data_IF_791262374130
#
_entry.id   IF_791262374130
#
_cell.length_a   1.000
_cell.length_b   1.000
_cell.length_c   1.000
_cell.angle_alpha   90.00
_cell.angle_beta   90.00
_cell.angle_gamma   90.00
#
_symmetry.space_group_name_H-M   'P 1'
#
loop_
_entity.id
_entity.type
_entity.pdbx_description
1 polymer ?
#
# COMPACT_ATOMS: atom_id res chain seq x y z
N UNK A 1 26.38 -19.60 -29.88
CA UNK A 1 25.30 -18.14 -29.19
C UNK A 1 24.95 -17.83 -27.77
N UNK A 2 26.43 -16.90 -27.38
CA UNK A 2 25.44 -16.41 -25.91
C UNK A 2 24.56 -15.43 -25.65
N UNK A 3 23.77 -16.01 -25.08
CA UNK A 3 22.70 -14.95 -24.89
C UNK A 3 23.17 -13.85 -24.60
N UNK A 4 22.88 -12.90 -24.81
CA UNK A 4 22.59 -11.33 -24.07
C UNK A 4 22.54 -11.35 -22.97
N UNK A 5 23.66 -10.72 -22.37
CA UNK A 5 23.06 -10.71 -20.71
C UNK A 5 21.68 -10.63 -20.42
N UNK A 6 20.95 -10.87 -19.67
CA UNK A 6 19.74 -10.14 -19.53
C UNK A 6 20.51 -8.26 -18.33
N UNK A 7 19.18 -7.81 -19.62
CA UNK A 7 18.94 -6.58 -18.73
C UNK A 7 18.99 -6.79 -17.07
N UNK A 8 19.74 -6.03 -16.38
CA UNK A 8 19.42 -5.75 -15.20
C UNK A 8 18.26 -4.91 -14.99
N UNK A 9 17.42 -5.17 -14.12
CA UNK A 9 16.11 -4.72 -13.48
C UNK A 9 16.44 -3.83 -12.62
N UNK A 10 16.12 -2.63 -12.17
CA UNK A 10 15.87 -1.58 -11.47
C UNK A 10 14.70 -1.06 -10.84
N UNK A 11 14.95 -0.79 -9.83
CA UNK A 11 14.12 -0.21 -8.88
C UNK A 11 13.70 1.28 -8.33
N UNK A 12 12.81 1.79 -8.73
CA UNK A 12 12.71 3.00 -7.52
C UNK A 12 11.64 3.81 -6.73
N UNK A 13 11.22 4.59 -5.95
CA UNK A 13 9.83 4.72 -4.91
C UNK A 13 9.15 6.23 -5.08
N UNK A 14 8.64 6.09 -5.34
CA UNK A 14 7.95 7.96 -4.80
C UNK A 14 6.38 8.04 -3.78
N UNK A 15 6.92 8.52 -2.51
CA UNK A 15 6.44 9.29 -1.57
C UNK A 15 5.51 10.53 -1.55
N UNK A 16 4.05 10.15 -1.89
CA UNK A 16 3.42 11.32 -2.01
C UNK A 16 2.82 11.82 -0.35
N UNK A 17 2.94 12.73 0.27
CA UNK A 17 1.88 12.90 1.44
C UNK A 17 0.84 13.59 1.38
N UNK A 18 0.14 12.92 2.00
CA UNK A 18 -1.13 14.09 2.39
C UNK A 18 -2.11 14.32 3.65
N UNK A 19 -2.95 15.23 3.61
CA UNK A 19 -3.17 15.55 5.23
C UNK A 19 -3.90 14.29 5.58
N UNK A 20 -4.15 13.70 6.83
CA UNK A 20 -4.99 12.08 7.61
C UNK A 20 -6.53 12.29 7.24
N UNK A 21 -6.86 11.36 7.65
CA UNK A 21 -8.68 11.27 7.27
C UNK A 21 -9.20 11.97 8.52
N UNK A 22 -8.63 11.57 9.70
CA UNK A 22 -9.21 11.66 10.96
C UNK A 22 -9.12 13.61 11.38
N UNK A 23 -10.22 13.86 11.75
CA UNK A 23 -9.64 15.28 12.09
C UNK A 23 -9.87 16.20 13.54
N UNK A 24 -10.55 15.06 14.54
CA UNK A 24 -10.79 15.63 15.87
C UNK A 24 -9.60 14.45 16.57
N UNK A 25 -8.50 14.35 16.05
CA UNK A 25 -7.39 13.72 16.91
C UNK A 25 -7.45 14.37 18.20
N UNK A 26 -6.61 14.07 19.41
CA UNK A 26 -5.97 14.49 20.92
C UNK A 26 -5.04 15.06 20.63
N UNK A 27 -4.87 16.35 20.81
CA UNK A 27 -3.72 17.28 21.27
C UNK A 27 -2.39 16.24 21.27
N UNK A 28 -1.39 16.72 20.77
CA UNK A 28 -0.18 16.93 20.90
C UNK A 28 0.77 15.87 19.79
N UNK A 29 0.57 15.78 18.75
CA UNK A 29 0.60 14.85 17.52
C UNK A 29 0.63 15.31 16.42
N UNK A 30 0.58 17.20 16.21
CA UNK A 30 0.16 17.77 15.07
C UNK A 30 0.95 17.57 13.80
N UNK A 31 2.36 17.65 14.18
CA UNK A 31 3.32 17.34 12.93
C UNK A 31 3.32 16.22 12.40
N UNK A 32 2.75 15.08 12.91
CA UNK A 32 2.82 14.04 12.71
C UNK A 32 1.47 13.74 12.07
N UNK A 33 0.70 14.70 11.97
CA UNK A 33 -0.96 14.55 11.20
C UNK A 33 -0.75 14.33 9.74
N UNK A 34 -0.18 13.64 9.43
CA UNK A 34 -0.16 13.38 8.17
C UNK A 34 -0.29 11.91 7.41
N UNK A 35 -0.05 10.91 6.18
CA UNK A 35 -0.04 9.98 6.15
C UNK A 35 0.63 10.46 4.48
N UNK A 36 1.38 8.98 4.01
CA UNK A 36 2.33 8.92 2.93
C UNK A 36 1.78 7.67 2.03
N UNK A 37 1.56 7.97 1.27
CA UNK A 37 1.54 6.76 -0.07
C UNK A 37 2.95 6.38 -0.64
N UNK A 38 2.82 5.54 -0.84
CA UNK A 38 4.33 4.65 -1.42
C UNK A 38 3.92 4.05 -2.79
N UNK A 39 4.36 4.74 -3.96
CA UNK A 39 4.35 3.73 -5.38
C UNK A 39 5.68 3.09 -5.44
N UNK A 40 6.22 2.03 -6.12
CA UNK A 40 6.97 1.43 -6.67
C UNK A 40 7.30 1.32 -8.33
N UNK A 41 8.37 1.97 -9.14
CA UNK A 41 8.47 1.49 -10.31
C UNK A 41 9.22 0.57 -10.48
N UNK A 42 9.31 -0.59 -10.94
CA UNK A 42 10.30 -1.50 -11.62
C UNK A 42 10.70 -1.26 -12.95
N UNK A 43 11.95 -1.56 -13.58
CA UNK A 43 12.02 -1.41 -14.80
C UNK A 43 13.45 -1.56 -15.57
N UNK A 44 13.49 -2.22 -16.04
CA UNK A 44 14.15 -2.71 -17.27
C UNK A 44 14.84 -1.76 -18.14
N UNK A 45 15.30 -2.13 -19.19
CA UNK A 45 15.74 -1.42 -20.23
C UNK A 45 14.95 -0.76 -20.77
N UNK A 46 13.98 -0.90 -21.22
CA UNK A 46 12.95 -0.66 -22.44
C UNK A 46 11.35 -0.47 -21.12
N UNK A 47 11.21 -1.58 -20.30
CA UNK A 47 9.79 -1.50 -20.01
C UNK A 47 9.57 -1.46 -18.30
N UNK A 48 8.48 -0.86 -17.88
CA UNK A 48 8.31 -1.10 -17.22
C UNK A 48 7.06 -1.45 -16.07
N UNK A 49 6.70 -1.90 -14.82
CA UNK A 49 5.87 -1.69 -14.29
C UNK A 49 5.90 -0.82 -12.64
N UNK A 50 4.55 -0.40 -12.24
CA UNK A 50 4.03 0.60 -11.54
C UNK A 50 3.12 -0.28 -11.12
N UNK A 51 3.60 -0.24 -9.52
CA UNK A 51 2.65 -1.04 -8.55
C UNK A 51 2.06 -0.01 -7.42
N UNK A 52 0.70 -0.31 -7.64
CA UNK A 52 0.35 0.90 -6.83
C UNK A 52 0.16 2.74 -7.36
N UNK A 53 -0.74 3.07 -7.14
CA UNK A 53 -1.45 4.40 -7.48
C UNK A 53 -1.90 5.55 -6.22
N UNK A 54 -1.89 6.69 -6.39
CA UNK A 54 -2.36 7.73 -5.34
C UNK A 54 -4.02 7.70 -5.36
N UNK A 55 -4.16 8.19 -4.22
CA UNK A 55 -5.65 8.44 -3.88
C UNK A 55 -6.09 10.33 -4.78
N UNK A 56 -5.41 11.03 -4.76
CA UNK A 56 -5.90 12.49 -5.43
C UNK A 56 -5.61 12.66 -6.86
N UNK A 57 -6.43 13.01 -7.35
CA UNK A 57 -6.32 13.66 -8.50
C UNK A 57 -4.91 14.68 -8.44
N UNK A 58 -4.59 15.42 -7.75
CA UNK A 58 -2.75 16.09 -7.51
C UNK A 58 -2.14 15.59 -7.58
N UNK A 59 -2.48 14.70 -6.64
CA UNK A 59 -1.07 13.10 -6.20
C UNK A 59 -0.71 12.44 -7.62
N UNK A 60 -1.63 12.13 -8.36
CA UNK A 60 -1.53 11.32 -9.24
C UNK A 60 -1.16 11.86 -10.92
N UNK A 61 -1.14 13.03 -10.97
CA UNK A 61 -0.73 14.16 -12.01
C UNK A 61 0.92 13.94 -11.41
N UNK A 62 1.23 14.49 -10.42
CA UNK A 62 2.29 14.42 -9.85
C UNK A 62 3.33 12.67 -10.31
N UNK A 63 2.94 11.69 -9.92
CA UNK A 63 3.02 10.19 -10.20
C UNK A 63 3.20 10.02 -11.76
N UNK A 64 1.94 10.78 -12.79
CA UNK A 64 2.18 10.83 -13.75
C UNK A 64 3.65 11.29 -14.42
N UNK A 65 3.71 12.75 -13.95
CA UNK A 65 5.00 13.63 -14.32
C UNK A 65 6.30 12.57 -13.94
N UNK A 66 6.24 12.03 -12.88
CA UNK A 66 7.33 11.40 -12.31
C UNK A 66 7.75 9.62 -13.15
N UNK A 67 6.66 9.36 -13.49
CA UNK A 67 6.77 8.34 -14.39
C UNK A 67 7.54 8.34 -15.99
N UNK A 68 6.95 9.13 -16.35
CA UNK A 68 7.26 10.09 -17.68
C UNK A 68 9.00 10.11 -17.49
N UNK A 69 9.07 11.03 -16.65
CA UNK A 69 10.82 11.27 -16.44
C UNK A 69 11.32 10.08 -16.33
N UNK A 70 11.23 9.18 -15.88
CA UNK A 70 11.70 7.71 -15.90
C UNK A 70 12.47 6.93 -17.40
N UNK A 71 11.90 7.68 -18.30
CA UNK A 71 12.23 7.47 -20.34
C UNK A 71 12.01 5.81 -20.35
N UNK A 72 10.96 4.98 -20.20
CA UNK A 72 10.55 4.05 -20.01
C UNK A 72 8.94 3.60 -20.48
N UNK A 73 8.26 2.52 -21.14
CA UNK A 73 7.72 2.14 -21.66
C UNK A 73 6.70 1.50 -20.59
N UNK A 74 5.60 2.09 -19.70
CA UNK A 74 4.93 1.93 -18.61
C UNK A 74 4.12 0.97 -19.72
N UNK A 75 4.31 -0.63 -19.28
CA UNK A 75 3.56 -2.24 -20.00
C UNK A 75 2.54 -2.47 -18.77
N UNK A 76 2.90 -2.21 -17.27
CA UNK A 76 1.90 -2.63 -16.25
C UNK A 76 1.68 -1.72 -15.50
N UNK A 77 0.57 -1.55 -14.71
CA UNK A 77 0.27 -1.19 -13.02
C UNK A 77 -0.29 -2.33 -12.58
N UNK A 78 0.22 -2.85 -11.55
CA UNK A 78 0.08 -3.66 -10.67
C UNK A 78 -0.67 -3.41 -9.16
N UNK A 79 -2.09 -3.55 -8.66
CA UNK A 79 -2.72 -3.30 -7.55
C UNK A 79 -2.18 -4.46 -6.71
N UNK A 80 -1.75 -4.10 -5.72
CA UNK A 80 -1.75 -5.00 -4.21
C UNK A 80 -3.26 -5.16 -3.50
N UNK A 81 -3.69 -4.47 -3.25
CA UNK A 81 -5.26 -4.42 -2.54
C UNK A 81 -6.46 -3.46 -3.16
N UNK A 82 -7.23 -3.59 -2.73
CA UNK A 82 -8.17 -2.85 -2.99
C UNK A 82 -9.31 -1.64 -2.57
N UNK A 83 -7.92 -0.84 -1.51
CA UNK A 83 -8.04 0.54 -0.84
C UNK A 83 -8.34 1.40 -1.97
N UNK A 84 -8.97 2.42 -2.16
CA UNK A 84 -9.15 3.58 -3.24
C UNK A 84 -7.71 4.63 -2.99
N UNK A 85 -6.82 4.24 -2.18
CA UNK A 85 -5.37 5.00 -2.09
C UNK A 85 -4.39 4.56 -2.84
N UNK A 86 -4.83 3.57 -3.32
CA UNK A 86 -3.64 2.33 -4.03
C UNK A 86 -4.68 2.21 -5.65
N UNK A 87 -5.41 2.26 -5.87
CA UNK A 87 -5.71 1.86 -7.43
C UNK A 87 -6.85 3.44 -7.67
N UNK A 88 -7.02 5.04 -7.40
CA UNK A 88 -7.75 5.51 -7.79
C UNK A 88 -6.82 6.25 -9.10
N UNK A 89 -5.76 6.49 -8.75
CA UNK A 89 -5.07 6.62 -10.54
C UNK A 89 -4.70 5.78 -11.39
N UNK A 90 -5.44 4.97 -11.46
CA UNK A 90 -5.62 4.10 -12.96
C UNK A 90 -5.94 4.62 -14.07
N UNK A 91 -7.04 5.61 -13.45
CA UNK A 91 -7.72 6.68 -14.32
C UNK A 91 -6.79 7.38 -15.21
N UNK A 92 -5.86 8.30 -14.55
CA UNK A 92 -5.11 9.01 -15.27
C UNK A 92 -4.01 8.19 -15.66
N UNK A 93 -3.35 7.54 -15.08
CA UNK A 93 -2.06 6.58 -15.86
C UNK A 93 -2.64 5.97 -17.07
N UNK A 94 -3.90 5.24 -17.30
CA UNK A 94 -4.35 4.76 -18.59
C UNK A 94 -4.54 6.06 -19.57
N UNK A 95 -4.80 6.62 -19.25
CA UNK A 95 -4.78 8.39 -20.23
C UNK A 95 -4.08 8.87 -20.57
N UNK A 96 -2.77 9.12 -20.31
CA UNK A 96 -1.19 9.32 -19.96
C UNK A 96 -0.42 8.56 -20.63
N UNK A 97 -0.42 6.92 -20.61
CA UNK A 97 -0.12 5.80 -21.17
C UNK A 97 -1.02 4.95 -21.81
N UNK A 98 -1.31 5.17 -22.83
CA UNK A 98 -2.33 4.66 -23.20
C UNK A 98 -2.72 3.00 -23.96
N UNK A 99 -0.99 2.61 -24.04
CA UNK A 99 -1.02 1.09 -24.02
C UNK A 99 -0.41 0.22 -22.82
N UNK A 100 -1.06 0.62 -21.46
CA UNK A 100 -0.66 0.17 -20.35
C UNK A 100 -1.55 -0.34 -19.94
N UNK A 101 -1.11 -1.47 -19.48
CA UNK A 101 -2.22 -2.95 -18.64
C UNK A 101 -2.65 -2.64 -17.46
N UNK A 102 -3.67 -2.11 -16.17
CA UNK A 102 -3.52 -2.76 -15.38
C UNK A 102 -4.29 -3.66 -14.82
N UNK A 103 -3.56 -4.61 -14.00
CA UNK A 103 -3.61 -5.78 -13.43
C UNK A 103 -3.84 -5.81 -11.81
N UNK A 104 -4.61 -6.70 -11.40
CA UNK A 104 -4.02 -7.52 -9.94
C UNK A 104 -4.84 -8.96 -9.79
N UNK A 105 -4.57 -9.43 -8.20
CA UNK A 105 -4.92 -10.72 -8.37
C UNK A 105 -6.62 -10.83 -8.63
N UNK A 106 -7.19 -11.92 -8.71
CA UNK A 106 -8.97 -11.68 -9.33
C UNK A 106 -9.72 -11.38 -7.71
N UNK A 107 -9.17 -11.51 -6.62
CA UNK A 107 -9.91 -11.18 -5.48
C UNK A 107 -9.58 -9.56 -5.27
N UNK A 108 -8.36 -9.42 -5.45
CA UNK A 108 -8.06 -8.17 -5.42
C UNK A 108 -8.48 -6.81 -6.73
N UNK A 109 -9.24 -7.58 -7.67
CA UNK A 109 -9.48 -6.78 -8.45
C UNK A 109 -11.30 -6.84 -8.38
N UNK A 110 -12.00 -7.85 -7.62
CA UNK A 110 -13.17 -7.93 -7.48
C UNK A 110 -13.22 -6.64 -6.43
N UNK A 111 -12.31 -6.64 -4.73
CA UNK A 111 -12.35 -5.82 -3.90
C UNK A 111 -12.38 -4.19 -4.49
N UNK A 112 -11.73 -4.18 -5.29
CA UNK A 112 -11.47 -3.13 -6.03
C UNK A 112 -12.67 -2.19 -6.76
N UNK A 113 -13.05 -3.04 -7.65
CA UNK A 113 -14.81 -2.72 -8.03
C UNK A 113 -16.28 -2.84 -6.82
N UNK A 114 -15.50 -2.88 -6.05
CA UNK A 114 -16.87 -2.84 -3.97
C UNK A 114 -16.45 -1.63 -3.64
N UNK A 115 -14.98 -1.10 -3.86
CA UNK A 115 -14.34 0.23 -3.32
C UNK A 115 -14.43 1.03 -4.13
N UNK A 116 -14.50 1.13 -5.33
CA UNK A 116 -14.50 2.12 -6.79
C UNK A 116 -16.15 2.68 -7.04
N UNK A 117 -17.21 1.74 -6.40
CA UNK A 117 -18.83 1.95 -6.46
C UNK A 117 -19.16 3.44 -6.11
N UNK A 118 -20.05 4.54 -6.85
CA UNK A 118 -20.15 5.48 -6.62
C UNK A 118 -21.03 5.66 -5.15
N UNK A 119 -21.84 5.21 -4.48
CA UNK A 119 -22.16 4.81 -3.13
C UNK A 119 -21.09 4.74 -2.20
N UNK A 120 -20.24 3.91 -2.16
CA UNK A 120 -18.97 3.71 -1.61
C UNK A 120 -17.44 5.16 -1.50
N UNK A 121 -17.96 5.07 -3.14
CA UNK A 121 -16.84 6.68 -2.70
C UNK A 121 -17.73 8.02 -2.36
N UNK A 122 -18.66 8.41 -2.35
CA UNK A 122 -19.43 9.41 -1.64
C UNK A 122 -19.62 9.32 -0.47
N UNK A 123 -19.53 7.97 0.00
CA UNK A 123 -20.03 8.23 1.43
C UNK A 123 -18.38 7.79 2.37
N UNK A 124 -17.78 7.18 1.87
CA UNK A 124 -16.11 7.59 2.46
C UNK A 124 -15.08 8.22 1.99
N UNK A 125 -14.77 8.65 0.53
CA UNK A 125 -13.49 9.14 0.02
C UNK A 125 -14.32 10.83 -0.36
N UNK A 126 -15.48 10.64 -0.32
CA UNK A 126 -15.65 11.91 -1.04
C UNK A 126 -15.77 13.07 -0.11
N UNK A 127 -16.39 12.57 0.70
CA UNK A 127 -16.64 13.83 2.14
C UNK A 127 -15.33 14.19 2.76
N UNK A 128 -14.34 13.52 2.77
CA UNK A 128 -13.08 13.57 2.95
C UNK A 128 -11.66 14.24 2.23
N UNK A 129 -12.23 14.19 1.26
CA UNK A 129 -11.14 14.83 -0.10
C UNK A 129 -12.48 14.85 -1.30
N UNK A 130 -13.01 16.02 -0.95
CA UNK A 130 -14.20 16.75 -1.91
C UNK A 130 -13.16 17.51 -3.47
N UNK A 131 -13.75 16.83 -4.17
CA UNK A 131 -13.64 17.00 -5.46
C UNK A 131 -12.46 16.60 -6.27
N UNK A 132 -11.51 15.57 -5.35
CA UNK A 132 -10.27 15.54 -5.61
C UNK A 132 -10.03 13.92 -5.77
N UNK A 133 -11.17 13.48 -6.18
CA UNK A 133 -10.97 11.70 -6.27
C UNK A 133 -11.41 11.74 -8.07
N UNK A 134 -10.37 10.79 -8.71
CA UNK A 134 -10.31 10.80 -9.80
C UNK A 134 -12.31 9.77 -9.84
N UNK A 135 -12.93 10.48 -11.65
CA UNK A 135 -13.35 9.88 -11.74
C UNK A 135 -13.94 10.05 -13.36
N UNK A 136 -14.35 8.90 -14.39
CA UNK A 136 -15.33 7.58 -13.69
C UNK A 136 -13.81 6.84 -13.13
N UNK A 137 -14.24 5.75 -11.95
CA UNK A 137 -12.88 4.82 -11.73
C UNK A 137 -12.72 3.93 -12.81
N UNK A 138 -11.68 3.82 -12.64
CA UNK A 138 -10.63 2.63 -13.77
C UNK A 138 -10.28 1.25 -12.93
N UNK A 139 -10.48 0.00 -13.06
CA UNK A 139 -10.19 -1.08 -12.51
C UNK A 139 -9.20 -1.98 -13.10
N UNK A 140 -8.09 -2.44 -12.24
CA UNK A 140 -7.39 -3.46 -13.02
C UNK A 140 -8.01 -4.83 -13.25
N UNK A 141 -7.83 -5.47 -13.97
CA UNK A 141 -8.30 -6.75 -15.15
C UNK A 141 -7.38 -7.80 -14.22
N UNK A 142 -8.22 -8.96 -13.79
CA UNK A 142 -7.76 -10.02 -13.21
C UNK A 142 -6.18 -10.90 -13.97
N UNK A 143 -5.52 -10.79 -13.28
CA UNK A 143 -4.29 -11.63 -13.99
C UNK A 143 -4.61 -13.09 -14.07
N UNK A 144 -4.26 -13.94 -15.02
CA UNK A 144 -4.30 -14.96 -15.48
C UNK A 144 -3.27 -16.09 -14.96
N UNK A 145 -3.49 -16.46 -13.29
CA UNK A 145 -2.33 -17.05 -12.72
C UNK A 145 -1.96 -16.36 -11.71
N UNK A 146 -0.34 -16.53 -11.21
CA UNK A 146 -0.33 -15.57 -10.27
C UNK A 146 1.22 -14.78 -10.56
N UNK A 147 1.54 -15.10 -12.13
CA UNK A 147 2.75 -14.47 -12.51
C UNK A 147 2.35 -13.43 -14.11
N UNK A 148 3.46 -12.34 -13.92
CA UNK A 148 3.87 -12.04 -15.38
C UNK A 148 5.23 -11.53 -15.60
N UNK A 149 5.53 -11.07 -16.76
CA UNK A 149 6.88 -10.76 -17.25
C UNK A 149 6.86 -9.57 -17.24
N UNK A 150 8.27 -9.08 -17.05
CA UNK A 150 8.90 -7.40 -17.66
C UNK A 150 10.08 -8.00 -18.15
N UNK A 151 10.57 -7.88 -19.38
CA UNK A 151 11.63 -8.36 -19.95
C UNK A 151 12.27 -9.34 -20.24
N UNK A 152 11.23 -10.64 -19.81
CA UNK A 152 11.95 -11.70 -19.46
C UNK A 152 11.55 -12.17 -17.80
N UNK A 153 12.12 -10.98 -17.08
CA UNK A 153 11.97 -11.11 -15.47
C UNK A 153 11.06 -11.52 -15.13
N UNK A 154 10.69 -12.44 -14.18
CA UNK A 154 9.25 -13.20 -12.81
C UNK A 154 9.15 -11.33 -12.51
N UNK A 155 7.97 -11.91 -12.65
CA UNK A 155 6.55 -10.55 -11.47
C UNK A 155 5.67 -11.50 -10.99
N UNK A 156 6.15 -12.08 -9.46
CA UNK A 156 5.42 -13.19 -8.86
C UNK A 156 4.71 -12.10 -7.66
N UNK A 157 2.96 -12.64 -8.09
CA UNK A 157 2.68 -11.88 -7.01
C UNK A 157 2.19 -12.96 -6.06
N UNK A 158 1.88 -12.64 -4.54
CA UNK A 158 2.22 -13.60 -3.53
C UNK A 158 0.62 -12.94 -2.87
N UNK A 159 -0.15 -14.13 -2.98
CA UNK A 159 -1.54 -13.76 -1.76
C UNK A 159 -0.87 -13.76 -0.13
N UNK A 160 -1.92 -13.01 0.36
CA UNK A 160 -0.97 -12.69 1.88
C UNK A 160 -2.62 -12.62 2.76
N UNK A 161 -3.99 -12.49 1.95
CA UNK A 161 -4.84 -12.63 2.64
C UNK A 161 -4.97 -11.56 3.31
N UNK A 162 -5.47 -11.53 4.86
CA UNK A 162 -6.06 -10.39 4.82
C UNK A 162 -4.92 -9.78 5.67
N UNK A 163 -5.14 -8.72 5.48
CA UNK A 163 -4.24 -7.62 6.28
C UNK A 163 -4.88 -6.39 6.88
N UNK A 164 -4.59 -4.99 6.49
CA UNK A 164 -5.91 -3.96 6.72
C UNK A 164 -7.06 -4.32 6.25
N UNK A 165 -7.30 -5.19 5.17
CA UNK A 165 -8.35 -5.35 4.32
C UNK A 165 -8.14 -6.69 3.79
N UNK A 166 -9.63 -7.78 2.94
CA UNK A 166 -9.10 -8.66 2.26
C UNK A 166 -8.55 -8.69 1.43
N UNK A 167 -8.39 -9.71 0.58
CA UNK A 167 -7.71 -10.22 -0.57
C UNK A 167 -6.43 -8.74 -1.10
N UNK A 168 -5.53 -8.92 -0.09
CA UNK A 168 -4.38 -8.52 -0.06
C UNK A 168 -3.08 -9.15 -0.64
N UNK A 169 -2.50 -8.59 -1.22
CA UNK A 169 -1.64 -9.33 -2.32
C UNK A 169 0.17 -8.28 -2.05
N UNK A 170 1.28 -9.30 -2.60
CA UNK A 170 2.42 -8.08 -2.12
C UNK A 170 2.71 -8.97 -4.11
N UNK A 171 4.04 -8.07 -4.31
CA UNK A 171 4.63 -8.46 -5.49
C UNK A 171 6.05 -9.00 -5.11
N UNK A 172 6.33 -9.76 -5.41
CA UNK A 172 7.67 -10.09 -5.63
C UNK A 172 8.86 -10.48 -6.64
N UNK A 173 9.93 -9.64 -6.46
CA UNK A 173 10.73 -9.67 -7.91
C UNK A 173 11.78 -10.53 -7.46
N UNK A 174 12.16 -11.54 -8.01
CA UNK A 174 13.32 -12.68 -7.56
C UNK A 174 14.81 -12.19 -7.80
N UNK A 175 14.51 -11.56 -8.94
CA UNK A 175 15.70 -10.96 -9.51
C UNK A 175 16.69 -10.06 -9.27
N UNK A 176 15.47 -9.29 -8.14
CA UNK A 176 15.77 -7.89 -7.24
C UNK A 176 15.55 -8.18 -5.54
N UNK A 177 15.47 -9.76 -5.54
CA UNK A 177 15.13 -9.81 -3.94
C UNK A 177 14.43 -9.09 -3.62
N UNK A 178 13.23 -8.01 -4.10
CA UNK A 178 11.93 -6.75 -3.46
C UNK A 178 11.32 -7.57 -3.41
N UNK A 179 10.30 -6.86 -2.48
CA UNK A 179 8.89 -7.42 -2.45
C UNK A 179 8.32 -5.96 -2.03
N UNK A 180 7.34 -5.65 -2.59
CA UNK A 180 6.41 -4.73 -2.63
C UNK A 180 5.38 -5.09 -2.11
N UNK A 181 4.92 -4.35 -0.48
CA UNK A 181 4.38 -5.34 -0.15
C UNK A 181 2.63 -4.57 0.20
N UNK A 182 2.64 -3.41 -0.26
CA UNK A 182 1.29 -2.43 -0.25
C UNK A 182 1.21 -2.57 1.32
N UNK A 183 -0.24 -2.75 1.77
CA UNK A 183 -0.47 -2.35 3.25
C UNK A 183 0.09 -4.07 4.56
N UNK A 184 0.50 -4.72 3.75
CA UNK A 184 1.23 -5.68 4.52
C UNK A 184 1.99 -5.56 5.34
N UNK A 185 3.06 -4.25 5.06
CA UNK A 185 3.86 -3.60 5.56
C UNK A 185 3.81 -2.07 5.86
N UNK A 186 4.40 -1.59 7.09
CA UNK A 186 4.05 -0.20 6.90
C UNK A 186 5.74 0.37 7.67
N UNK A 187 6.14 1.11 7.31
CA UNK A 187 7.43 2.22 7.65
C UNK A 187 7.17 3.67 7.95
N UNK A 188 6.98 3.25 9.69
CA UNK A 188 7.81 4.69 10.33
C UNK A 188 6.25 4.69 10.39
N UNK A 189 5.01 4.75 10.33
CA UNK A 189 3.89 4.71 10.00
C UNK A 189 2.92 4.28 10.49
N UNK A 190 1.59 5.05 11.77
CA UNK A 190 0.66 3.70 12.15
C UNK A 190 -0.34 3.25 11.25
N UNK A 191 -0.25 1.87 11.50
CA UNK A 191 -0.95 1.05 11.07
C UNK A 191 -2.61 1.33 10.71
N UNK A 192 -3.33 1.12 9.46
CA UNK A 192 -4.69 1.26 9.26
C UNK A 192 -5.40 0.03 9.86
N UNK A 193 -6.58 -0.29 10.94
CA UNK A 193 -6.68 -0.95 11.69
C UNK A 193 -8.47 -0.97 11.94
N UNK A 194 -9.06 -0.14 10.76
CA UNK A 194 -10.51 -0.16 10.50
C UNK A 194 -11.25 -1.18 10.32
N UNK A 195 -10.73 -2.14 9.36
CA UNK A 195 -11.36 -2.98 8.93
C UNK A 195 -10.82 -4.54 10.08
N UNK A 196 -10.09 -4.38 10.95
CA UNK A 196 -9.68 -5.54 11.84
C UNK A 196 -10.40 -5.90 12.39
N UNK A 197 -10.20 -7.26 13.17
CA UNK A 197 -10.68 -7.98 14.42
C UNK A 197 -9.13 -8.13 15.18
N UNK A 198 -9.41 -8.94 16.19
CA UNK A 198 -8.46 -9.45 17.38
C UNK A 198 -7.56 -11.13 15.97
N UNK A 199 -8.92 -11.62 15.44
CA UNK A 199 -8.19 -12.40 14.47
C UNK A 199 -7.78 -12.21 13.35
N UNK A 200 -8.28 -11.18 12.63
CA UNK A 200 -7.73 -10.70 11.33
C UNK A 200 -6.24 -10.49 10.87
N UNK A 201 -6.03 -9.78 12.83
CA UNK A 201 -4.69 -9.46 12.71
C UNK A 201 -3.96 -10.51 13.34
N UNK A 202 -4.47 -11.50 13.52
CA UNK A 202 -3.22 -12.87 13.41
C UNK A 202 -3.21 -13.37 12.03
N UNK A 203 -4.11 -13.37 11.06
CA UNK A 203 -4.32 -12.97 9.41
C UNK A 203 -3.25 -12.60 9.49
N UNK A 204 -3.04 -10.98 9.63
CA UNK A 204 -2.33 -9.96 9.02
C UNK A 204 -0.45 -10.39 9.25
N UNK A 205 -0.75 -11.22 10.86
CA UNK A 205 0.88 -11.13 11.43
C UNK A 205 1.46 -12.72 10.76
N UNK A 206 0.68 -13.73 9.98
CA UNK A 206 0.78 -14.25 9.36
C UNK A 206 1.43 -13.75 8.03
N UNK A 207 0.42 -13.11 7.53
CA UNK A 207 1.07 -12.36 5.77
C UNK A 207 2.69 -12.09 5.91
N UNK A 208 2.62 -11.32 6.79
CA UNK A 208 4.06 -10.96 7.15
C UNK A 208 5.53 -11.79 6.92
N UNK A 209 4.77 -13.04 8.14
CA UNK A 209 6.29 -14.49 7.88
C UNK A 209 5.90 -14.96 6.23
N UNK A 210 4.50 -14.79 5.70
CA UNK A 210 4.96 -15.31 4.18
C UNK A 210 5.84 -14.66 3.58
N UNK A 211 5.91 -13.09 3.62
CA UNK A 211 6.72 -12.10 3.05
C UNK A 211 8.12 -12.46 3.56
N UNK A 212 8.35 -12.79 4.97
CA UNK A 212 9.89 -12.69 5.04
C UNK A 212 9.96 -14.25 4.92
N UNK A 213 9.51 -15.07 4.69
CA UNK A 213 10.08 -16.65 3.59
C UNK A 213 10.99 -16.28 2.94
N UNK A 214 10.16 -15.29 1.79
CA UNK A 214 11.06 -15.23 0.45
C UNK A 214 12.72 -14.81 0.61
N UNK A 215 12.84 -14.02 2.10
CA UNK A 215 14.62 -13.87 2.25
C UNK A 215 14.89 -12.54 1.43
N UNK A 216 13.78 -11.52 1.55
CA UNK A 216 14.03 -10.30 0.49
C UNK A 216 14.86 -9.70 0.90
N UNK A 217 15.60 -8.94 0.15
CA UNK A 217 16.83 -8.26 0.33
C UNK A 217 16.66 -6.64 0.56
N UNK A 218 15.26 -5.94 0.41
CA UNK A 218 14.03 -4.93 -0.05
C UNK A 218 13.21 -5.43 0.21
N UNK A 219 12.34 -4.29 0.85
CA UNK A 219 10.78 -4.73 1.22
C UNK A 219 10.18 -2.90 1.34
N UNK A 220 9.44 -2.82 0.31
CA UNK A 220 8.81 -1.36 0.12
C UNK A 220 7.60 -1.55 0.60
N UNK A 221 7.15 -1.23 1.52
CA UNK A 221 6.17 -0.29 2.29
C UNK A 221 4.64 0.08 1.54
N UNK A 222 3.37 0.09 1.43
CA UNK A 222 2.31 1.02 0.99
C UNK A 222 2.32 2.36 1.75
N UNK A 223 2.66 2.42 3.06
CA UNK A 223 2.44 3.42 3.80
C UNK A 223 3.97 3.38 4.48
N UNK A 224 5.00 4.53 4.23
CA UNK A 224 6.41 4.63 4.65
C UNK A 224 6.58 6.24 4.98
N UNK A 225 7.10 6.38 6.05
CA UNK A 225 7.77 7.33 6.13
C UNK A 225 8.83 7.56 5.15
N UNK A 226 9.32 8.59 4.12
CA UNK A 226 10.24 8.68 3.14
C UNK A 226 11.59 9.17 3.83
N UNK A 227 11.30 9.55 4.70
CA UNK A 227 12.76 9.29 5.41
C UNK A 227 13.88 8.23 5.67
N UNK A 228 12.75 7.27 5.33
CA UNK A 228 13.96 5.53 5.38
C UNK A 228 13.75 4.32 4.98
N UNK A 229 14.44 3.43 4.79
CA UNK A 229 15.34 2.74 3.71
C UNK A 229 13.99 1.77 3.67
N UNK A 230 14.19 0.66 2.59
CA UNK A 230 13.51 -0.43 2.54
C UNK A 230 13.95 -1.63 3.15
N UNK A 231 14.31 -1.36 4.64
CA UNK A 231 15.32 -2.47 5.23
C UNK A 231 14.27 -3.01 5.52
N UNK A 232 14.25 -4.94 5.02
CA UNK A 232 13.28 -5.93 5.40
C UNK A 232 12.87 -6.18 6.20
N UNK A 233 13.49 -5.78 7.27
CA UNK A 233 12.89 -5.68 9.06
C UNK A 233 11.66 -5.17 9.62
N UNK A 234 11.38 -3.99 8.42
CA UNK A 234 10.00 -3.52 8.80
C UNK A 234 8.53 -5.12 8.77
N UNK A 235 9.16 -5.82 8.03
CA UNK A 235 7.91 -6.84 8.34
C UNK A 235 7.99 -7.34 10.02
N UNK A 236 9.16 -7.77 10.54
CA UNK A 236 9.42 -7.82 11.80
C UNK A 236 8.63 -6.70 12.65
N UNK A 237 8.16 -5.59 12.61
CA UNK A 237 8.01 -4.46 13.07
C UNK A 237 6.86 -4.09 13.11
N UNK A 238 6.00 -4.51 11.74
CA UNK A 238 4.95 -4.41 11.38
C UNK A 238 4.05 -5.73 12.12
N UNK A 239 4.47 -6.61 12.38
CA UNK A 239 3.86 -8.35 13.12
C UNK A 239 4.18 -7.07 14.62
N UNK A 240 5.10 -6.92 15.23
CA UNK A 240 5.22 -6.20 16.36
C UNK A 240 4.48 -5.50 17.08
N UNK A 241 3.84 -4.33 15.91
CA UNK A 241 3.06 -3.71 16.29
C UNK A 241 1.77 -4.01 16.28
N UNK A 242 1.59 -4.90 15.04
CA UNK A 242 0.23 -5.51 15.42
C UNK A 242 -0.03 -6.55 16.78
N UNK A 243 0.86 -7.27 17.23
CA UNK A 243 1.15 -7.63 18.42
C UNK A 243 0.53 -7.17 19.28
N UNK A 244 1.76 -5.85 19.82
CA UNK A 244 1.29 -4.73 20.92
C UNK A 244 -0.11 -4.34 20.93
N UNK A 245 -0.35 -3.46 19.62
CA UNK A 245 -1.95 -3.58 19.75
C UNK A 245 -2.73 -4.25 20.00
N UNK A 246 -2.79 -5.95 19.85
CA UNK A 246 -3.82 -6.80 20.18
C UNK A 246 -3.82 -6.65 22.09
N UNK A 247 -2.26 -6.66 22.35
CA UNK A 247 -1.93 -6.89 23.74
C UNK A 247 -2.09 -5.27 24.39
N UNK A 248 -2.29 -4.24 24.37
CA UNK A 248 -2.84 -3.42 24.32
C UNK A 248 -4.49 -3.10 24.53
N UNK A 249 -4.92 -3.80 23.62
CA UNK A 249 -6.45 -3.70 23.62
C UNK A 249 -7.06 -4.20 24.41
N UNK A 250 -6.48 -5.60 24.45
CA UNK A 250 -6.58 -6.82 25.81
C UNK A 250 -6.72 -6.04 27.40
N UNK A 251 -5.44 -4.82 27.55
CA UNK A 251 -5.26 -4.04 28.68
C UNK A 251 -5.77 -3.25 29.04
N UNK A 252 -6.76 -2.31 27.82
CA UNK A 252 -6.99 -0.94 28.25
C UNK A 252 -8.63 -0.97 27.72
N UNK A 253 -9.33 -0.01 28.62
CA UNK A 253 -11.04 -0.27 28.40
C UNK A 253 -11.65 1.13 27.58
N UNK A 254 -10.83 1.82 26.67
CA UNK A 254 -11.38 2.98 26.31
C UNK A 254 -10.35 3.19 25.11
N UNK A 255 -11.08 4.02 23.81
CA UNK A 255 -9.97 4.04 22.94
C UNK A 255 -9.18 4.90 23.30
N UNK A 256 -9.14 6.33 24.16
CA UNK A 256 -8.35 6.92 24.58
C UNK A 256 -7.18 5.76 25.17
N UNK A 257 -7.31 5.41 26.18
CA UNK A 257 -6.72 4.71 26.79
C UNK A 257 -5.48 3.68 26.09
N UNK A 258 -5.91 2.86 24.67
CA UNK A 258 -5.25 2.15 23.62
C UNK A 258 -4.88 3.24 23.08
N UNK A 259 -4.99 4.46 21.99
CA UNK A 259 -4.93 5.38 21.83
C UNK A 259 -3.01 5.73 22.48
N UNK A 260 -3.32 5.87 23.33
CA UNK A 260 -2.31 6.70 23.87
C UNK A 260 -1.51 5.99 24.58
N UNK A 261 -1.55 4.51 25.03
CA UNK A 261 -0.66 3.25 25.26
C UNK A 261 0.17 2.82 23.96
N UNK A 262 -0.49 3.10 22.80
CA UNK A 262 0.24 2.41 21.66
C UNK A 262 1.35 4.18 20.99
N UNK A 263 0.45 5.34 21.32
CA UNK A 263 1.69 6.30 21.02
C UNK A 263 2.79 5.89 21.88
N UNK A 264 3.06 5.94 23.50
CA UNK A 264 3.72 6.06 23.86
C UNK A 264 4.99 5.14 23.79
N UNK A 265 4.46 3.88 23.05
CA UNK A 265 5.35 2.36 22.11
C UNK A 265 5.91 3.13 20.94
N UNK A 266 5.16 4.17 20.42
CA UNK A 266 5.18 4.37 18.99
C UNK A 266 5.29 5.57 18.90
N UNK A 267 6.23 6.67 19.34
CA UNK A 267 5.91 8.14 19.58
C UNK A 267 6.64 8.94 18.25
N UNK A 268 7.52 8.03 17.79
CA UNK A 268 7.58 9.32 15.93
C UNK A 268 6.85 8.17 14.95
N UNK A 269 5.81 7.73 15.09
CA UNK A 269 5.68 7.35 14.05
C UNK A 269 4.37 7.89 13.21
N UNK A 270 4.39 8.42 12.08
CA UNK A 270 3.54 9.59 11.33
C UNK A 270 2.04 8.86 11.59
N UNK A 271 0.96 9.09 10.53
CA UNK A 271 -0.46 9.26 10.95
C UNK A 271 -0.89 8.72 12.24
N UNK A 272 -1.31 9.16 13.29
CA UNK A 272 -1.76 9.23 14.34
C UNK A 272 -3.62 9.06 14.21
N UNK A 273 -3.89 9.45 13.05
CA UNK A 273 -5.52 9.44 12.72
C UNK A 273 -5.37 7.75 12.54
N UNK A 274 -5.01 7.19 12.22
CA UNK A 274 -5.05 5.50 11.39
C UNK A 274 -4.90 4.73 12.45
N UNK A 275 -4.32 5.50 13.79
CA UNK A 275 -4.35 4.60 15.52
C UNK A 275 -5.62 4.88 16.28
N UNK A 276 -5.98 6.35 15.81
CA UNK A 276 -7.48 6.68 16.41
C UNK A 276 -8.43 6.47 15.87
N UNK A 277 -8.82 6.05 15.33
CA UNK A 277 -9.35 5.04 14.23
C UNK A 277 -9.16 3.92 14.61
N UNK A 278 -8.73 3.39 14.46
CA UNK A 278 -8.29 1.98 14.68
C UNK A 278 -8.61 1.50 16.22
N UNK A 279 -8.66 2.18 17.41
CA UNK A 279 -8.38 1.97 18.80
C UNK A 279 -10.23 2.62 18.94
N UNK A 280 -11.22 3.15 18.38
CA UNK A 280 -12.03 3.43 18.47
C UNK A 280 -12.85 2.41 17.97
N UNK A 281 -12.30 1.95 16.56
CA UNK A 281 -12.90 0.57 15.98
C UNK A 281 -12.64 -0.24 17.10
N UNK A 282 -11.71 -1.06 17.54
CA UNK A 282 -11.24 -2.13 18.78
C UNK A 282 -12.08 -1.96 19.88
N UNK A 283 -13.10 -0.72 19.95
CA UNK A 283 -13.28 -0.52 21.77
C UNK A 283 -15.15 -0.56 21.37
N UNK A 284 -15.24 -0.49 20.41
CA UNK A 284 -16.69 -0.48 19.83
C UNK A 284 -17.30 -1.75 19.49
#
# INVERSE_FOLDING_TARGET
>A
MTLPPASSLEYTTLCARRPGLTRDLPPGTEDLQWVSNTVTLIFGQHDAVLVDTFLTIEQNQQLVDWVRKQDRNLAYIFITHGHGDHFFGIKQLVEAFPTVTPVAAAATAAKARIEGTPPFIDTFWAGRFPGQIPQPQVFPTPLDGDTFALEGHRMQVIETGFTDTDASTALWVPDLRLVVAGDVAYNGIHQYMGETTDTTRQDWMHATDILAALHPASVVAGHKNPDLGDDPKILAETKQYLADFNRLNAETSTPTELYEAMLALYPSRANPGSLWGGAGKAKN
#
